data_IF_053947832678
#
_entry.id   IF_053947832678
#
_cell.length_a   1.000
_cell.length_b   1.000
_cell.length_c   1.000
_cell.angle_alpha   90.00
_cell.angle_beta   90.00
_cell.angle_gamma   90.00
#
_symmetry.space_group_name_H-M   'P 1'
#
loop_
_entity.id
_entity.type
_entity.pdbx_description
1 polymer ?
#
# COMPACT_ATOMS: atom_id res chain seq x y z
N UNK A 1 -1.79 -9.88 10.03
CA UNK A 1 -1.46 -8.50 9.82
C UNK A 1 -1.10 -8.08 8.78
N UNK A 2 -1.19 -7.55 7.52
CA UNK A 2 -0.86 -6.73 6.16
C UNK A 2 0.08 -5.50 5.99
N UNK A 3 1.36 -6.10 5.65
CA UNK A 3 1.86 -5.13 5.87
C UNK A 3 2.28 -4.32 4.17
N UNK A 4 2.81 -3.13 3.64
CA UNK A 4 3.25 -2.35 3.36
C UNK A 4 4.42 -2.42 3.66
N UNK A 5 5.82 -2.37 2.42
CA UNK A 5 7.18 -2.08 3.07
C UNK A 5 7.25 -0.62 3.27
N UNK A 6 8.40 -0.28 4.00
CA UNK A 6 8.63 1.06 4.84
C UNK A 6 9.67 2.01 3.45
N UNK A 7 10.23 2.77 4.21
CA UNK A 7 10.83 3.81 2.90
C UNK A 7 12.25 3.39 2.17
N UNK A 8 12.12 3.48 1.11
CA UNK A 8 12.84 2.73 -0.21
C UNK A 8 13.94 3.74 -0.74
N UNK A 9 14.71 3.36 -1.50
CA UNK A 9 15.27 4.66 -2.81
C UNK A 9 14.15 4.23 -3.59
N UNK A 10 13.99 5.24 -4.59
CA UNK A 10 12.81 5.51 -5.65
C UNK A 10 13.09 4.37 -6.38
N UNK A 11 12.09 3.94 -7.24
CA UNK A 11 12.66 2.75 -8.28
C UNK A 11 13.33 3.04 -9.35
N UNK A 12 13.34 4.09 -9.73
CA UNK A 12 14.47 5.07 -10.70
C UNK A 12 15.95 5.70 -9.90
N UNK A 13 16.65 5.70 -10.11
CA UNK A 13 17.74 6.49 -9.53
C UNK A 13 18.92 7.10 -10.69
N UNK A 14 19.78 7.73 -10.72
CA UNK A 14 20.78 8.41 -11.49
C UNK A 14 20.44 8.25 -12.68
N UNK A 15 20.49 8.85 -13.82
CA UNK A 15 20.37 8.67 -15.11
C UNK A 15 19.02 8.72 -15.44
N UNK A 16 17.83 8.09 -14.68
CA UNK A 16 16.52 7.69 -15.09
C UNK A 16 15.67 8.96 -15.29
N UNK A 17 14.13 8.40 -15.79
CA UNK A 17 13.22 9.39 -16.20
C UNK A 17 13.44 10.70 -14.93
N UNK A 18 13.83 10.31 -13.79
CA UNK A 18 13.25 11.10 -12.47
C UNK A 18 14.53 12.53 -12.73
N UNK A 19 16.03 11.73 -13.33
CA UNK A 19 17.03 13.23 -13.38
C UNK A 19 16.71 14.28 -14.35
N UNK A 20 16.03 13.15 -15.42
CA UNK A 20 15.44 14.35 -16.86
C UNK A 20 14.49 15.49 -16.65
N UNK A 21 13.30 15.08 -15.62
CA UNK A 21 12.55 15.89 -14.78
C UNK A 21 12.70 16.87 -14.41
N UNK A 22 14.06 17.09 -13.38
CA UNK A 22 14.41 18.24 -12.60
C UNK A 22 15.78 18.83 -13.13
N UNK A 23 16.27 20.04 -13.29
CA UNK A 23 17.67 20.02 -12.93
C UNK A 23 18.47 19.81 -11.49
N UNK A 24 17.84 19.94 -10.81
CA UNK A 24 17.88 19.93 -8.98
C UNK A 24 18.63 17.83 -8.48
N UNK A 25 19.44 18.17 -7.50
CA UNK A 25 20.22 16.91 -7.46
C UNK A 25 19.06 16.74 -6.62
N UNK A 26 18.63 14.99 -6.48
CA UNK A 26 18.39 14.13 -5.67
C UNK A 26 19.23 13.53 -4.61
N UNK A 27 18.61 12.92 -3.46
CA UNK A 27 19.50 12.67 -2.02
C UNK A 27 20.32 11.93 -2.74
N UNK A 28 21.77 11.35 -1.99
CA UNK A 28 22.49 10.11 -1.91
C UNK A 28 22.06 9.55 -0.88
N UNK A 29 21.44 8.56 -1.80
CA UNK A 29 20.29 6.99 -1.14
C UNK A 29 20.87 5.90 -0.50
N UNK A 30 20.71 5.62 0.96
CA UNK A 30 21.67 4.78 1.50
C UNK A 30 21.20 3.59 0.85
N UNK A 31 20.68 3.01 -0.12
CA UNK A 31 20.59 1.97 -0.71
C UNK A 31 19.80 1.77 -2.27
N UNK A 32 20.52 0.90 -2.66
CA UNK A 32 20.19 1.01 -4.12
C UNK A 32 18.49 1.21 -4.91
N UNK A 33 18.23 1.47 -6.02
CA UNK A 33 17.15 1.75 -6.21
C UNK A 33 16.18 0.63 -6.21
N UNK A 34 15.28 0.91 -5.86
CA UNK A 34 13.84 0.21 -5.47
C UNK A 34 14.22 -0.86 -3.79
N UNK A 35 15.67 -0.45 -3.55
CA UNK A 35 15.54 -0.81 -2.20
C UNK A 35 15.48 -0.27 -0.75
N UNK A 36 15.23 -1.06 0.40
CA UNK A 36 14.49 -0.41 1.47
C UNK A 36 15.70 0.36 2.39
N UNK A 37 15.51 1.38 2.41
CA UNK A 37 16.57 2.59 2.90
C UNK A 37 16.96 1.80 4.55
N UNK A 38 18.08 2.25 4.74
CA UNK A 38 18.67 2.53 6.34
C UNK A 38 17.78 2.66 7.93
N UNK A 39 16.80 3.88 6.79
CA UNK A 39 16.06 4.77 7.87
C UNK A 39 14.65 3.77 7.93
N UNK A 40 14.30 2.80 6.68
CA UNK A 40 12.90 2.19 6.52
C UNK A 40 13.39 1.22 7.72
N UNK A 41 14.51 0.64 7.67
CA UNK A 41 14.56 -0.69 8.44
C UNK A 41 14.41 -0.34 10.10
N UNK A 42 15.50 0.93 10.28
CA UNK A 42 15.30 1.50 11.60
C UNK A 42 13.63 1.50 12.20
N UNK A 43 12.87 1.98 11.38
CA UNK A 43 11.40 2.06 11.56
C UNK A 43 10.62 0.71 11.59
N UNK A 44 11.36 -0.19 10.97
CA UNK A 44 10.45 -1.33 11.09
C UNK A 44 10.53 -1.90 12.27
N UNK A 45 12.59 -1.96 12.75
CA UNK A 45 12.19 -2.53 14.00
C UNK A 45 11.77 -1.89 14.72
N UNK A 46 11.93 -0.69 15.10
CA UNK A 46 10.54 -0.11 16.31
C UNK A 46 9.10 -0.67 16.01
N UNK A 47 8.36 -0.82 15.02
CA UNK A 47 7.57 -1.19 14.67
C UNK A 47 7.32 -2.87 14.88
N UNK A 48 8.27 -3.30 15.16
CA UNK A 48 8.30 -4.91 15.86
C UNK A 48 8.24 -4.54 17.21
N UNK A 49 9.17 -4.47 17.52
CA UNK A 49 9.16 -3.81 19.29
C UNK A 49 7.96 -2.84 19.92
N UNK A 50 7.43 -2.27 19.14
CA UNK A 50 5.93 -1.77 19.60
C UNK A 50 4.68 -2.92 19.28
N UNK A 51 5.02 -3.76 18.50
CA UNK A 51 3.91 -4.62 18.38
C UNK A 51 4.39 -5.43 19.23
N UNK A 52 5.85 -6.40 19.39
CA UNK A 52 5.45 -6.90 20.48
C UNK A 52 5.27 -6.67 21.92
N UNK A 53 5.78 -5.60 22.43
CA UNK A 53 5.11 -4.50 23.64
C UNK A 53 3.26 -4.47 23.78
N UNK A 54 3.02 -4.20 22.60
CA UNK A 54 1.18 -4.49 22.77
C UNK A 54 0.78 -6.19 23.07
N UNK A 55 1.20 -6.69 22.32
CA UNK A 55 1.03 -8.42 21.94
C UNK A 55 1.22 -8.75 23.44
N UNK A 56 2.03 -8.65 24.50
CA UNK A 56 2.91 -9.00 25.88
C UNK A 56 1.88 -7.99 26.76
N UNK A 57 1.08 -6.86 26.52
CA UNK A 57 -0.13 -6.32 27.55
C UNK A 57 -1.17 -6.84 27.08
N UNK A 58 -1.58 -7.16 26.09
CA UNK A 58 -2.77 -7.90 25.82
C UNK A 58 -2.89 -9.57 26.41
N UNK A 59 -1.63 -9.89 26.67
CA UNK A 59 -1.12 -11.13 27.16
C UNK A 59 -1.40 -11.99 26.26
N UNK A 60 -1.30 -11.56 24.71
CA UNK A 60 -1.51 -12.84 23.43
C UNK A 60 0.09 -13.58 23.83
N UNK A 61 1.54 -12.89 23.85
CA UNK A 61 2.61 -13.75 24.15
C UNK A 61 3.26 -13.13 25.44
N UNK A 62 3.77 -14.17 26.11
CA UNK A 62 4.84 -13.83 27.30
C UNK A 62 5.62 -13.06 26.51
N UNK A 63 6.53 -12.48 28.11
CA UNK A 63 8.00 -11.87 28.05
C UNK A 63 8.93 -12.64 27.54
N UNK A 64 9.82 -12.49 26.74
CA UNK A 64 11.01 -13.19 25.91
C UNK A 64 10.53 -14.42 25.21
N UNK A 65 9.36 -14.05 24.61
CA UNK A 65 8.15 -15.11 23.87
C UNK A 65 9.75 -15.49 22.63
N UNK A 66 9.48 -16.73 22.85
CA UNK A 66 10.29 -17.77 21.51
C UNK A 66 8.86 -18.75 21.09
N UNK A 67 8.68 -18.55 19.72
CA UNK A 67 7.32 -19.17 19.41
C UNK A 67 7.87 -20.38 19.02
N UNK A 68 6.98 -21.57 19.14
CA UNK A 68 7.02 -22.94 18.83
C UNK A 68 6.29 -22.81 17.06
N UNK A 69 6.98 -24.21 16.31
CA UNK A 69 7.08 -24.14 15.15
C UNK A 69 5.30 -23.94 14.51
N UNK A 70 5.17 -23.09 13.96
CA UNK A 70 3.54 -22.83 13.46
C UNK A 70 2.99 -21.86 14.19
N UNK A 71 3.49 -21.13 14.92
CA UNK A 71 2.92 -20.16 16.01
C UNK A 71 2.92 -18.69 15.44
N UNK A 72 3.77 -18.26 14.99
CA UNK A 72 4.40 -17.28 14.35
C UNK A 72 4.51 -18.14 12.96
N UNK A 73 4.25 -16.75 11.52
CA UNK A 73 4.52 -16.49 10.17
C UNK A 73 4.81 -15.21 9.38
N UNK A 74 5.92 -15.09 9.03
CA UNK A 74 6.26 -13.86 8.12
C UNK A 74 6.38 -14.32 6.80
N UNK A 75 5.56 -13.76 5.66
CA UNK A 75 5.79 -14.02 5.06
C UNK A 75 5.61 -13.12 3.74
N UNK A 76 6.79 -12.45 2.77
CA UNK A 76 6.84 -11.44 1.79
C UNK A 76 7.09 -11.83 0.86
N UNK A 77 6.57 -10.48 -0.20
CA UNK A 77 6.71 -10.68 -1.78
C UNK A 77 8.18 -10.35 -1.80
N UNK A 78 8.75 -11.22 -2.63
CA UNK A 78 10.33 -11.78 -2.87
C UNK A 78 10.88 -10.55 -3.36
N UNK A 79 10.37 -9.44 -3.22
CA UNK A 79 11.11 -7.99 -3.39
C UNK A 79 11.90 -7.73 -2.12
N UNK A 80 13.33 -7.48 -2.26
CA UNK A 80 14.08 -6.80 -1.60
C UNK A 80 13.56 -6.28 -0.41
N UNK A 81 13.06 -4.33 -0.68
CA UNK A 81 12.23 -4.11 -0.34
C UNK A 81 11.30 -4.97 0.97
N UNK A 82 10.57 -5.46 0.69
CA UNK A 82 9.52 -6.56 1.14
C UNK A 82 9.90 -7.11 2.13
N UNK A 83 11.18 -7.91 1.94
CA UNK A 83 11.70 -8.98 2.60
C UNK A 83 12.62 -8.40 3.95
N UNK A 84 13.43 -7.69 3.40
CA UNK A 84 14.27 -6.63 4.45
C UNK A 84 13.02 -5.75 5.54
N UNK A 85 11.95 -5.56 5.19
CA UNK A 85 11.20 -5.06 5.95
C UNK A 85 10.68 -6.21 7.06
N UNK A 86 9.92 -7.60 6.32
CA UNK A 86 9.91 -8.65 7.33
C UNK A 86 10.79 -9.02 8.27
N UNK A 87 12.07 -8.60 7.71
CA UNK A 87 13.50 -9.24 8.59
C UNK A 87 13.19 -8.24 9.83
N UNK A 88 13.41 -6.43 9.51
CA UNK A 88 13.51 -6.00 10.23
C UNK A 88 12.66 -5.64 11.23
N UNK A 89 11.03 -6.30 11.10
CA UNK A 89 10.37 -5.65 11.64
C UNK A 89 10.19 -7.43 12.73
N UNK A 90 10.61 -8.38 11.95
CA UNK A 90 10.68 -9.77 13.00
C UNK A 90 11.63 -9.30 14.23
N UNK A 91 12.70 -8.90 13.73
CA UNK A 91 14.18 -8.71 14.41
C UNK A 91 13.85 -7.95 16.12
N UNK A 92 12.70 -7.07 15.41
CA UNK A 92 11.98 -5.89 16.25
C UNK A 92 11.18 -6.61 17.12
N UNK A 93 10.41 -7.60 16.69
CA UNK A 93 9.10 -8.43 17.62
C UNK A 93 9.88 -9.35 18.42
N UNK A 94 10.66 -10.43 17.94
CA UNK A 94 10.97 -11.40 18.19
C UNK A 94 12.66 -11.75 18.36
N UNK A 95 13.30 -10.82 18.74
CA UNK A 95 15.04 -10.13 18.89
C UNK A 95 15.45 -11.85 19.43
N UNK A 96 15.09 -12.26 19.83
CA UNK A 96 16.06 -13.82 20.56
C UNK A 96 15.46 -15.09 19.58
N UNK A 97 14.55 -15.08 19.10
CA UNK A 97 13.99 -16.34 17.76
C UNK A 97 14.75 -16.18 16.20
N UNK A 98 15.36 -17.25 16.16
CA UNK A 98 15.00 -17.33 14.70
C UNK A 98 14.06 -17.17 13.97
N UNK A 99 14.07 -16.37 13.20
CA UNK A 99 12.79 -16.25 12.16
C UNK A 99 12.86 -16.26 10.88
N UNK A 100 12.77 -17.13 10.45
CA UNK A 100 12.64 -17.53 8.43
C UNK A 100 11.83 -16.52 7.89
N UNK A 101 12.02 -15.66 7.11
CA UNK A 101 11.24 -15.17 6.11
C UNK A 101 10.65 -15.64 4.53
N UNK A 102 9.50 -16.37 4.91
CA UNK A 102 8.81 -17.02 4.03
C UNK A 102 8.95 -15.93 2.27
N UNK A 103 9.13 -16.64 1.40
CA UNK A 103 8.55 -16.25 0.17
C UNK A 103 8.61 -17.38 -1.13
N UNK A 104 7.76 -17.39 -1.92
CA UNK A 104 7.11 -18.19 -2.95
C UNK A 104 7.52 -18.37 -4.27
N UNK A 105 8.25 -16.89 -4.38
CA UNK A 105 9.14 -16.84 -6.02
C UNK A 105 10.75 -16.70 -5.67
N UNK A 106 11.50 -16.28 -6.87
CA UNK A 106 12.78 -16.27 -6.64
C UNK A 106 13.36 -14.15 -6.06
N UNK A 107 13.98 -14.85 -5.62
CA UNK A 107 14.70 -13.29 -4.99
C UNK A 107 14.08 -12.20 -6.05
N UNK A 108 13.66 -11.05 -6.16
CA UNK A 108 13.48 -10.08 -6.72
C UNK A 108 12.51 -10.22 -7.97
N UNK A 109 11.76 -11.30 -7.79
CA UNK A 109 10.44 -11.73 -8.68
C UNK A 109 9.39 -11.19 -8.19
N UNK A 110 8.56 -11.05 -8.34
CA UNK A 110 6.77 -10.69 -8.01
C UNK A 110 6.51 -11.79 -7.55
N UNK A 111 6.21 -12.36 -6.62
CA UNK A 111 5.02 -13.80 -5.88
C UNK A 111 3.50 -13.31 -6.49
N UNK A 112 2.99 -14.24 -6.71
CA UNK A 112 1.71 -14.16 -7.32
C UNK A 112 0.30 -13.89 -6.04
N UNK A 113 0.72 -14.26 -4.87
CA UNK A 113 -0.14 -13.60 -3.68
C UNK A 113 -0.08 -11.78 -3.35
N UNK A 114 1.31 -11.68 -3.84
CA UNK A 114 1.31 -9.88 -4.14
C UNK A 114 1.39 -9.60 -5.33
N UNK A 115 1.31 -9.97 -6.34
CA UNK A 115 1.06 -9.74 -7.45
C UNK A 115 0.10 -9.08 -8.33
N UNK A 116 -0.39 -7.99 -8.11
CA UNK A 116 -1.65 -6.80 -8.28
C UNK A 116 -2.02 -7.50 -9.86
N UNK A 117 -2.24 -8.17 -10.47
CA UNK A 117 -2.69 -8.77 -12.00
C UNK A 117 -3.80 -9.26 -12.31
N UNK A 118 -4.30 -8.46 -12.82
CA UNK A 118 -5.41 -9.18 -13.46
C UNK A 118 -4.95 -10.44 -14.17
N UNK A 119 -5.70 -11.12 -13.67
CA UNK A 119 -5.49 -13.02 -14.23
C UNK A 119 -6.90 -13.59 -14.66
N UNK A 120 -7.65 -12.99 -14.77
CA UNK A 120 -9.14 -12.58 -15.89
C UNK A 120 -9.14 -11.68 -16.61
N UNK A 121 -9.12 -11.43 -17.92
CA UNK A 121 -9.79 -10.40 -18.70
C UNK A 121 -10.00 -10.77 -20.09
N UNK A 122 -11.87 -10.21 -20.00
CA UNK A 122 -12.60 -10.56 -21.57
C UNK A 122 -12.94 -8.95 -21.42
N UNK A 123 -13.48 -9.13 -22.99
CA UNK A 123 -13.79 -7.44 -23.36
C UNK A 123 -14.38 -6.72 -23.06
N UNK A 124 -15.43 -7.43 -21.98
CA UNK A 124 -16.80 -6.73 -21.32
C UNK A 124 -16.44 -6.59 -20.04
N UNK A 125 -14.94 -7.74 -19.63
CA UNK A 125 -14.66 -7.10 -18.18
C UNK A 125 -14.18 -6.03 -18.46
N UNK A 126 -13.07 -5.51 -19.43
CA UNK A 126 -12.12 -4.27 -19.84
C UNK A 126 -13.12 -3.22 -19.62
N UNK A 127 -13.75 -3.30 -20.70
CA UNK A 127 -15.20 -2.02 -20.74
C UNK A 127 -15.52 -2.02 -19.90
N UNK A 128 -15.82 -2.48 -18.70
CA UNK A 128 -16.94 -2.18 -17.41
C UNK A 128 -15.84 -2.08 -16.58
N UNK A 129 -14.74 -2.79 -16.25
CA UNK A 129 -13.64 -1.51 -15.71
C UNK A 129 -13.06 -0.68 -15.29
N UNK A 130 -12.67 0.10 -17.36
CA UNK A 130 -12.21 1.24 -17.54
C UNK A 130 -13.49 2.09 -17.63
N UNK A 131 -15.31 1.67 -17.38
CA UNK A 131 -15.85 2.65 -16.83
C UNK A 131 -15.77 2.83 -15.49
N UNK A 132 -15.59 2.11 -14.40
CA UNK A 132 -15.69 2.01 -13.41
C UNK A 132 -14.46 2.87 -12.66
N UNK A 133 -13.09 2.92 -13.92
CA UNK A 133 -12.41 3.70 -13.20
C UNK A 133 -12.61 5.43 -13.93
N UNK A 134 -13.38 5.41 -15.34
CA UNK A 134 -13.00 6.78 -15.59
C UNK A 134 -14.48 7.49 -14.42
N UNK A 135 -14.85 6.55 -13.69
CA UNK A 135 -16.19 7.95 -12.94
C UNK A 135 -15.58 7.89 -11.81
N UNK A 136 -14.49 7.43 -11.27
CA UNK A 136 -13.36 7.77 -9.70
C UNK A 136 -13.44 9.24 -9.57
N UNK A 137 -13.38 9.52 -8.54
CA UNK A 137 -13.35 10.96 -7.75
C UNK A 137 -14.66 11.87 -8.69
N UNK A 138 -15.33 11.12 -8.95
CA UNK A 138 -16.67 12.02 -9.42
C UNK A 138 -16.56 12.21 -10.99
N UNK A 139 -15.43 12.19 -11.78
CA UNK A 139 -15.61 11.94 -13.31
C UNK A 139 -16.63 11.57 -14.07
N UNK A 140 -16.77 12.04 -15.39
CA UNK A 140 -17.60 11.51 -16.29
C UNK A 140 -16.72 10.66 -17.26
N UNK A 141 -15.55 10.31 -17.46
CA UNK A 141 -15.10 9.45 -17.81
C UNK A 141 -13.44 9.78 -17.70
N UNK A 142 -12.48 9.25 -19.10
CA UNK A 142 -11.01 9.31 -18.43
C UNK A 142 -10.34 10.10 -18.78
N UNK A 143 -11.33 11.12 -19.61
CA UNK A 143 -10.39 12.51 -20.06
C UNK A 143 -10.81 13.40 -18.48
N UNK A 144 -11.76 13.11 -18.06
CA UNK A 144 -11.63 14.23 -16.72
C UNK A 144 -11.05 13.37 -15.18
N UNK A 145 -11.00 12.23 -15.42
CA UNK A 145 -10.80 11.15 -14.04
C UNK A 145 -9.52 12.28 -13.51
N UNK A 146 -8.61 12.65 -13.89
CA UNK A 146 -7.36 13.29 -13.26
C UNK A 146 -7.81 15.19 -12.85
N UNK A 147 -8.86 15.57 -13.43
CA UNK A 147 -9.51 16.72 -13.82
C UNK A 147 -9.07 17.37 -11.74
N UNK A 148 -9.18 17.07 -10.26
CA UNK A 148 -8.80 17.26 -9.50
C UNK A 148 -7.73 17.29 -8.99
N UNK A 149 -6.63 17.28 -9.70
CA UNK A 149 -5.06 16.88 -9.99
C UNK A 149 -4.26 18.34 -10.32
N UNK A 150 -5.03 19.28 -10.77
CA UNK A 150 -4.25 20.24 -11.70
C UNK A 150 -3.47 21.08 -10.37
N UNK A 151 -3.98 21.29 -9.20
CA UNK A 151 -3.26 21.77 -8.32
C UNK A 151 -2.02 20.87 -8.06
N UNK A 152 -1.92 19.81 -7.52
CA UNK A 152 -0.78 18.71 -7.53
C UNK A 152 0.17 19.17 -8.56
N UNK A 153 -0.06 18.38 -10.07
CA UNK A 153 0.40 18.97 -10.68
C UNK A 153 1.50 20.48 -10.98
N UNK A 154 0.43 21.37 -10.98
CA UNK A 154 1.59 22.94 -10.85
C UNK A 154 2.27 22.83 -9.47
N UNK A 155 1.67 22.00 -8.50
CA UNK A 155 2.98 22.42 -7.41
C UNK A 155 4.16 21.36 -7.34
N UNK A 156 4.28 19.91 -8.41
CA UNK A 156 5.12 19.03 -8.61
C UNK A 156 6.16 19.57 -9.75
N UNK A 157 5.35 20.75 -10.98
CA UNK A 157 6.11 21.08 -11.59
C UNK A 157 6.83 21.89 -11.29
N UNK A 158 7.01 22.92 -10.15
CA UNK A 158 7.33 24.00 -9.06
C UNK A 158 8.21 23.85 -8.65
N UNK A 159 8.08 22.76 -7.71
CA UNK A 159 8.94 21.86 -6.69
C UNK A 159 10.22 21.44 -7.31
N UNK A 160 10.11 21.40 -8.57
CA UNK A 160 11.27 20.15 -9.33
C UNK A 160 12.03 21.33 -10.44
N UNK A 161 11.55 22.31 -10.25
CA UNK A 161 11.91 23.12 -11.30
C UNK A 161 11.84 22.60 -12.69
N UNK A 162 10.61 21.76 -12.97
CA UNK A 162 10.22 21.11 -14.20
C UNK A 162 10.45 21.52 -16.06
N UNK A 163 10.24 22.71 -15.56
CA UNK A 163 10.29 23.68 -16.79
C UNK A 163 12.41 24.04 -17.08
N UNK A 164 12.70 23.72 -16.08
CA UNK A 164 14.21 24.23 -16.55
C UNK A 164 14.94 22.63 -17.16
N UNK A 165 14.20 21.43 -16.56
CA UNK A 165 14.84 19.94 -16.82
C UNK A 165 15.59 19.90 -17.93
N UNK A 166 16.20 19.02 -18.17
CA UNK A 166 16.59 18.95 -19.67
C UNK A 166 15.91 18.16 -20.68
N UNK A 167 14.95 17.03 -19.96
CA UNK A 167 13.44 16.61 -20.54
C UNK A 167 12.54 17.53 -21.47
N UNK A 168 12.27 18.29 -20.56
CA UNK A 168 11.36 19.61 -20.59
C UNK A 168 11.79 20.46 -22.09
N UNK A 169 13.32 20.58 -21.92
CA UNK A 169 13.28 21.72 -22.66
C UNK A 169 14.07 21.04 -24.01
N UNK A 170 14.45 19.86 -23.69
CA UNK A 170 14.92 18.70 -25.27
C UNK A 170 13.43 18.70 -26.10
N UNK A 171 12.12 18.59 -25.18
CA UNK A 171 10.88 18.32 -25.92
C UNK A 171 10.46 17.07 -25.52
N UNK A 172 11.48 16.04 -24.79
CA UNK A 172 11.54 14.53 -24.54
C UNK A 172 9.93 14.77 -23.56
N UNK A 173 10.03 15.61 -22.28
CA UNK A 173 9.08 15.98 -21.36
C UNK A 173 8.42 16.82 -21.72
N UNK A 174 6.89 17.21 -21.81
CA UNK A 174 5.62 17.86 -21.86
C UNK A 174 5.12 18.45 -20.53
N UNK A 175 4.34 19.95 -20.78
CA UNK A 175 3.68 19.94 -19.52
C UNK A 175 2.98 18.93 -18.74
N UNK A 176 2.79 18.86 -17.66
CA UNK A 176 1.69 17.94 -16.91
C UNK A 176 -0.18 18.20 -17.49
N UNK A 177 -0.34 17.40 -18.17
CA UNK A 177 -1.79 17.11 -18.44
C UNK A 177 -2.91 16.47 -17.84
N UNK A 178 -4.00 17.32 -17.51
CA UNK A 178 -4.56 16.05 -16.21
C UNK A 178 -5.99 15.64 -17.31
N UNK A 179 -5.64 15.70 -18.74
CA UNK A 179 -6.69 15.38 -19.55
C UNK A 179 -6.09 13.98 -20.92
N UNK A 180 -4.82 13.76 -19.96
CA UNK A 180 -4.05 12.70 -21.55
C UNK A 180 -3.89 11.51 -20.50
N UNK A 181 -4.56 11.25 -19.50
CA UNK A 181 -4.47 9.37 -19.17
C UNK A 181 -4.72 8.46 -19.56
N UNK A 182 -4.46 7.79 -19.88
CA UNK A 182 -5.11 6.43 -20.52
C UNK A 182 -4.65 5.28 -19.62
N UNK A 183 -5.45 3.77 -19.30
CA UNK A 183 -5.55 2.90 -18.52
C UNK A 183 -5.38 2.19 -19.60
N UNK A 184 -4.71 0.72 -19.05
CA UNK A 184 -4.61 -0.65 -20.22
C UNK A 184 -4.82 -1.66 -19.05
N UNK A 185 -5.59 -2.38 -19.40
CA UNK A 185 -5.99 -3.54 -18.78
C UNK A 185 -5.52 -5.34 -19.41
N UNK A 186 -4.76 -5.66 -19.37
CA UNK A 186 -4.23 -7.03 -20.25
C UNK A 186 -3.97 -8.13 -19.09
N UNK A 187 -4.61 -9.39 -19.30
CA UNK A 187 -4.60 -10.64 -18.80
C UNK A 187 -3.02 -10.92 -18.38
N UNK A 188 -2.76 -11.91 -17.44
CA UNK A 188 -1.50 -11.60 -16.32
C UNK A 188 -0.64 -10.53 -16.12
N UNK A 189 -1.17 -9.05 -16.35
CA UNK A 189 -0.40 -8.22 -16.02
C UNK A 189 -1.00 -7.05 -14.99
N UNK A 190 -0.30 -6.66 -14.38
CA UNK A 190 -0.75 -5.66 -13.64
C UNK A 190 -0.94 -4.53 -14.73
N UNK A 191 -2.32 -3.90 -13.95
CA UNK A 191 -3.25 -2.80 -15.02
C UNK A 191 -1.63 -1.64 -14.84
N UNK A 192 -1.69 -0.94 -16.07
CA UNK A 192 -1.22 0.17 -16.31
C UNK A 192 -1.41 1.74 -16.74
N UNK A 193 -0.90 2.90 -16.72
CA UNK A 193 -1.45 4.07 -17.20
C UNK A 193 -0.21 4.25 -17.90
N UNK A 194 -0.76 5.36 -18.74
CA UNK A 194 0.35 6.38 -19.11
C UNK A 194 -0.20 7.93 -19.19
N UNK A 195 0.49 8.52 -19.81
CA UNK A 195 0.28 10.07 -19.65
C UNK A 195 1.05 10.81 -18.30
N UNK A 196 0.42 11.89 -18.16
CA UNK A 196 0.90 12.68 -16.94
C UNK A 196 0.75 11.76 -15.47
N UNK A 197 -0.36 11.57 -15.39
CA UNK A 197 -0.08 11.03 -14.07
C UNK A 197 1.08 9.90 -13.79
N UNK A 198 1.42 9.24 -15.05
CA UNK A 198 2.77 8.14 -14.41
C UNK A 198 3.82 9.17 -13.88
N UNK A 199 4.14 10.23 -15.33
CA UNK A 199 4.89 10.90 -14.48
C UNK A 199 5.17 11.97 -13.37
N UNK A 200 3.85 12.77 -12.63
CA UNK A 200 3.54 12.99 -11.91
C UNK A 200 3.66 11.96 -10.73
N UNK A 201 2.92 10.59 -10.63
CA UNK A 201 3.37 9.29 -9.72
C UNK A 201 4.52 9.54 -9.11
N UNK A 202 5.66 9.37 -10.16
CA UNK A 202 7.51 9.29 -10.20
C UNK A 202 7.44 10.11 -9.71
N UNK A 203 7.38 11.61 -9.43
CA UNK A 203 8.05 12.59 -8.98
C UNK A 203 7.17 12.87 -7.75
N UNK A 204 6.14 12.85 -7.63
CA UNK A 204 5.39 12.81 -6.36
C UNK A 204 6.35 11.55 -5.26
N UNK A 205 6.41 10.10 -5.92
CA UNK A 205 6.51 9.30 -4.92
C UNK A 205 8.19 10.09 -4.23
N UNK A 206 9.16 10.01 -5.49
CA UNK A 206 10.47 10.24 -5.50
C UNK A 206 10.57 11.51 -4.21
N UNK A 207 9.58 12.69 -4.37
CA UNK A 207 9.87 13.90 -3.30
C UNK A 207 9.12 13.88 -2.06
N UNK A 208 7.75 12.53 -1.93
CA UNK A 208 7.80 11.76 -0.80
C UNK A 208 8.81 11.38 0.21
N UNK A 209 9.55 10.67 -0.59
CA UNK A 209 10.11 9.29 -0.23
C UNK A 209 11.41 10.50 0.68
N UNK A 210 12.01 11.35 -0.40
CA UNK A 210 13.15 12.18 -0.12
C UNK A 210 12.51 12.94 1.29
N UNK A 211 11.57 13.43 1.23
CA UNK A 211 11.11 14.19 2.73
C UNK A 211 11.30 13.17 3.29
N UNK A 212 10.97 12.09 3.46
CA UNK A 212 10.81 11.05 5.11
C UNK A 212 12.63 10.79 5.11
N UNK A 213 12.99 10.81 4.11
CA UNK A 213 14.72 10.47 4.17
C UNK A 213 16.11 11.48 4.66
N UNK A 214 15.47 12.54 3.95
CA UNK A 214 16.52 13.66 3.97
C UNK A 214 16.75 14.36 5.60
N UNK A 215 17.61 15.05 6.60
CA UNK A 215 17.29 15.13 7.71
C UNK A 215 16.97 16.58 7.39
N UNK A 216 16.74 17.74 6.87
CA UNK A 216 16.28 18.76 6.35
C UNK A 216 15.09 18.92 5.14
N UNK A 217 13.73 19.14 5.79
CA UNK A 217 12.22 19.48 5.20
C UNK A 217 12.65 20.65 3.44
N UNK A 218 13.94 21.02 3.96
CA UNK A 218 13.91 22.32 2.71
C UNK A 218 14.57 21.37 1.67
N UNK A 219 15.78 20.89 2.07
CA UNK A 219 16.41 20.53 1.07
C UNK A 219 15.78 19.47 0.12
N UNK A 220 14.76 18.22 1.25
CA UNK A 220 13.71 17.50 0.59
C UNK A 220 13.46 18.15 -1.01
N UNK A 221 12.71 19.30 -0.90
CA UNK A 221 12.09 20.12 -1.56
C UNK A 221 12.88 20.72 -2.87
N UNK A 222 14.30 20.84 -2.86
CA UNK A 222 15.04 20.75 -3.29
C UNK A 222 14.99 22.86 -2.81
N UNK A 223 14.80 23.80 -2.34
CA UNK A 223 14.90 24.64 -1.32
C UNK A 223 13.91 25.40 -1.21
N UNK A 224 12.61 24.62 -1.45
CA UNK A 224 11.29 25.16 -0.86
C UNK A 224 10.80 24.67 0.51
N UNK A 225 9.87 25.65 1.20
CA UNK A 225 9.71 24.96 2.43
C UNK A 225 8.52 25.04 2.27
N UNK A 226 7.65 23.84 2.53
CA UNK A 226 6.52 23.52 2.11
C UNK A 226 6.03 23.22 3.42
N UNK A 227 4.49 23.61 3.26
CA UNK A 227 4.16 23.33 4.47
C UNK A 227 3.28 21.75 4.22
N UNK A 228 2.76 20.95 5.30
CA UNK A 228 2.40 19.73 5.46
C UNK A 228 0.80 19.87 4.80
N UNK A 229 0.18 20.70 4.34
CA UNK A 229 -1.03 20.62 3.34
C UNK A 229 -0.07 20.26 1.67
N UNK A 230 1.06 20.91 1.28
CA UNK A 230 1.49 21.25 0.42
C UNK A 230 2.52 19.73 -0.13
N UNK A 231 2.91 19.44 1.35
CA UNK A 231 3.35 17.78 0.86
C UNK A 231 2.10 16.74 0.65
N UNK A 232 1.09 16.79 1.07
CA UNK A 232 -0.53 16.47 1.23
C UNK A 232 -0.33 15.94 -0.27
N UNK A 233 -0.61 17.80 -0.78
CA UNK A 233 -1.11 17.62 -2.60
C UNK A 233 -0.30 16.93 -3.15
N UNK A 234 0.64 17.86 -2.86
CA UNK A 234 2.22 16.79 -3.61
C UNK A 234 1.62 15.15 -3.88
N UNK A 235 1.74 14.19 -2.55
CA UNK A 235 1.25 12.92 -2.44
C UNK A 235 -0.20 12.54 -3.26
N UNK A 236 -1.03 13.70 -3.24
CA UNK A 236 -2.60 13.16 -4.11
C UNK A 236 -2.05 12.56 -5.54
N UNK A 237 -1.28 13.28 -6.33
CA UNK A 237 -0.82 12.37 -7.61
C UNK A 237 -0.41 10.58 -7.21
N UNK A 238 0.44 10.30 -6.12
CA UNK A 238 0.57 9.06 -6.28
C UNK A 238 -0.63 8.45 -5.26
N UNK A 239 -1.00 8.87 -4.57
CA UNK A 239 -2.85 8.25 -4.01
C UNK A 239 -3.45 7.88 -4.99
N UNK A 240 -3.95 8.71 -5.60
CA UNK A 240 -4.80 8.52 -6.83
C UNK A 240 -4.05 7.78 -7.89
N UNK A 241 -2.65 7.73 -7.98
CA UNK A 241 -2.39 6.67 -8.93
C UNK A 241 -2.05 4.77 -8.39
N UNK A 242 -2.54 4.95 -7.17
CA UNK A 242 -2.76 3.74 -6.45
C UNK A 242 -4.08 3.13 -7.02
N UNK A 243 -4.90 4.39 -6.48
CA UNK A 243 -6.72 4.36 -6.29
C UNK A 243 -6.80 3.59 -8.28
N UNK A 244 -6.34 4.89 -8.80
CA UNK A 244 -6.58 4.80 -10.33
C UNK A 244 -6.86 2.88 -10.83
N UNK A 245 -5.40 2.33 -10.38
CA UNK A 245 -4.85 0.84 -10.95
C UNK A 245 -5.34 0.05 -10.05
N UNK A 246 -5.96 0.31 -8.65
CA UNK A 246 -6.12 -1.20 -7.97
C UNK A 246 -7.35 -1.13 -6.94
N UNK A 247 -8.27 -0.22 -7.38
CA UNK A 247 -9.04 0.32 -6.36
C UNK A 247 -10.99 0.39 -6.62
N UNK A 248 -10.75 0.40 -8.14
CA UNK A 248 -12.28 0.13 -9.05
C UNK A 248 -12.46 -1.15 -8.77
N UNK A 249 -14.05 -0.96 -8.21
CA UNK A 249 -14.58 -2.75 -7.68
C UNK A 249 -14.22 -3.72 -8.53
N UNK A 250 -14.30 -3.50 -10.11
CA UNK A 250 -14.44 -5.30 -10.72
C UNK A 250 -12.66 -5.54 -10.92
N UNK A 251 -11.79 -4.31 -10.72
CA UNK A 251 -10.23 -4.53 -10.49
C UNK A 251 -9.67 -5.05 -9.07
N UNK A 252 -10.15 -4.48 -8.36
CA UNK A 252 -10.27 -4.75 -6.95
C UNK A 252 -10.02 -5.96 -6.44
N UNK A 253 -11.65 -6.83 -7.30
CA UNK A 253 -11.70 -8.23 -6.92
C UNK A 253 -10.52 -8.70 -7.72
N UNK A 254 -9.90 -8.64 -8.93
CA UNK A 254 -9.38 -9.46 -9.38
C UNK A 254 -8.12 -9.48 -8.82
N UNK A 255 -7.60 -8.34 -8.57
CA UNK A 255 -5.97 -8.64 -7.98
C UNK A 255 -5.83 -8.58 -6.99
N UNK A 256 -6.72 -8.13 -5.70
CA UNK A 256 -6.49 -8.66 -4.50
C UNK A 256 -7.18 -10.00 -4.17
N UNK A 257 -8.01 -10.88 -4.92
CA UNK A 257 -8.51 -12.12 -4.82
C UNK A 257 -7.33 -13.23 -3.77
N UNK A 258 -5.73 -13.48 -4.54
CA UNK A 258 -5.54 -14.42 -4.04
C UNK A 258 -4.62 -14.13 -2.98
N UNK A 259 -4.66 -13.07 -2.34
CA UNK A 259 -4.20 -12.39 -1.11
C UNK A 259 -5.32 -12.40 -0.05
N UNK A 260 -6.42 -12.09 -0.37
CA UNK A 260 -7.66 -12.17 0.57
C UNK A 260 -7.84 -13.68 1.04
N UNK A 261 -7.78 -14.52 -0.30
CA UNK A 261 -7.30 -16.05 0.33
C UNK A 261 -6.35 -16.40 1.28
N UNK A 262 -5.12 -15.83 0.99
CA UNK A 262 -4.04 -15.79 2.10
C UNK A 262 -4.82 -15.35 3.43
N UNK A 263 -4.99 -13.95 3.65
CA UNK A 263 -5.69 -13.46 4.68
C UNK A 263 -6.51 -14.47 5.27
N UNK A 264 -7.59 -14.95 4.75
CA UNK A 264 -8.53 -15.80 5.06
C UNK A 264 -7.84 -16.87 5.52
N UNK A 265 -6.97 -17.80 5.36
CA UNK A 265 -6.13 -19.63 5.40
C UNK A 265 -5.82 -18.46 7.00
N UNK A 266 -4.50 -17.67 7.29
CA UNK A 266 -3.99 -17.15 8.26
C UNK A 266 -5.14 -16.67 9.66
N UNK A 267 -6.38 -16.52 9.16
CA UNK A 267 -7.20 -16.12 10.00
C UNK A 267 -7.96 -17.57 10.74
N UNK A 268 -7.81 -18.22 9.93
CA UNK A 268 -8.31 -19.71 10.38
C UNK A 268 -7.22 -20.69 10.90
N UNK A 269 -6.03 -20.29 10.49
CA UNK A 269 -5.02 -21.29 11.01
C UNK A 269 -4.67 -21.73 12.46
N UNK A 270 -5.03 -22.53 12.50
CA UNK A 270 -5.29 -23.19 14.01
C UNK A 270 -3.79 -23.21 14.85
N UNK A 271 -4.39 -22.48 16.07
CA UNK A 271 -2.91 -22.34 16.60
C UNK A 271 -1.95 -21.29 16.46
N UNK A 272 -1.95 -20.73 15.43
CA UNK A 272 -1.69 -19.41 14.81
C UNK A 272 -1.40 -18.07 15.73
N UNK A 273 -0.84 -17.26 16.26
CA UNK A 273 -0.45 -16.62 17.09
C UNK A 273 -0.39 -15.28 16.45
N UNK A 274 0.49 -15.16 15.74
CA UNK A 274 0.76 -13.84 14.82
C UNK A 274 1.38 -14.54 13.20
N UNK A 275 1.13 -13.74 12.55
CA UNK A 275 1.47 -13.56 10.61
C UNK A 275 1.32 -12.29 10.62
N UNK A 276 2.89 -12.21 10.09
CA UNK A 276 2.94 -11.03 8.90
C UNK A 276 2.91 -11.27 7.97
N UNK A 277 2.02 -10.33 6.87
CA UNK A 277 2.31 -10.39 5.16
C UNK A 277 3.00 -9.24 4.65
N UNK A 278 4.28 -9.50 4.33
CA UNK A 278 4.29 -8.03 3.92
C UNK A 278 4.75 -7.88 1.96
N UNK A 279 3.98 -6.98 1.95
CA UNK A 279 3.68 -6.62 0.00
C UNK A 279 3.82 -4.97 -0.13
N UNK A 280 2.66 -4.38 -0.73
CA UNK A 280 3.22 -2.98 -1.16
C UNK A 280 1.81 -2.06 -1.03
N UNK A 281 1.65 -1.10 -1.39
CA UNK A 281 0.67 0.09 -1.14
C UNK A 281 -1.01 -0.52 -2.22
N UNK A 282 -0.35 -1.05 -3.36
CA UNK A 282 -0.94 -1.93 -4.12
C UNK A 282 -2.11 -2.63 -3.10
N UNK A 283 -1.41 -3.46 -2.59
CA UNK A 283 -1.77 -4.85 -2.17
C UNK A 283 -2.84 -3.96 -0.71
N UNK A 284 -2.54 -3.67 0.08
CA UNK A 284 -3.36 -2.65 1.25
C UNK A 284 -4.70 -2.06 0.21
N UNK A 285 -4.35 -1.14 -0.71
CA UNK A 285 -5.58 -0.60 -1.36
C UNK A 285 -6.16 -1.34 -2.06
N UNK A 286 -5.72 -2.47 -2.67
CA UNK A 286 -6.53 -3.60 -3.43
C UNK A 286 -7.76 -4.18 -2.01
N UNK A 287 -6.58 -4.81 -1.21
CA UNK A 287 -7.73 -5.42 -0.32
C UNK A 287 -8.48 -4.42 1.00
N UNK A 288 -8.43 -3.40 0.70
CA UNK A 288 -9.76 -2.67 1.27
C UNK A 288 -10.45 -2.33 0.52
N UNK A 289 -10.24 -2.09 -1.05
CA UNK A 289 -10.92 -1.72 -1.95
C UNK A 289 -12.52 -3.02 -1.73
N UNK A 290 -11.50 -4.19 -2.06
CA UNK A 290 -12.40 -5.35 -2.43
C UNK A 290 -13.50 -5.37 -1.04
N UNK A 291 -12.62 -5.22 0.49
CA UNK A 291 -13.40 -5.41 1.57
C UNK A 291 -14.36 -4.27 1.43
N UNK A 292 -14.80 -3.37 0.74
CA UNK A 292 -15.82 -2.56 0.82
C UNK A 292 -15.56 -1.32 1.98
N UNK A 293 -14.03 -0.99 2.60
CA UNK A 293 -13.82 -0.05 3.35
C UNK A 293 -14.43 1.17 3.02
N UNK A 294 -15.15 1.65 4.14
CA UNK A 294 -15.65 3.26 4.34
C UNK A 294 -14.62 4.13 4.34
N UNK A 295 -14.65 5.55 3.73
CA UNK A 295 -13.74 6.62 4.07
C UNK A 295 -12.96 6.46 5.14
N UNK A 296 -11.77 6.57 5.43
CA UNK A 296 -11.13 7.13 6.58
C UNK A 296 -10.14 8.08 6.18
N UNK A 297 -9.78 8.90 7.40
CA UNK A 297 -8.71 9.80 7.51
C UNK A 297 -7.58 9.42 8.29
N UNK A 298 -6.16 9.93 7.72
CA UNK A 298 -5.14 9.07 8.31
C UNK A 298 -4.35 10.36 9.15
N UNK A 299 -4.63 11.51 10.28
CA UNK A 299 -3.96 12.32 10.67
C UNK A 299 -2.74 12.34 11.04
N UNK A 300 -1.86 12.91 10.65
CA UNK A 300 -0.19 13.35 10.57
C UNK A 300 0.26 12.13 9.79
N UNK A 301 -0.11 11.92 8.53
CA UNK A 301 0.35 11.06 7.41
C UNK A 301 0.38 12.07 6.04
N UNK A 302 1.39 12.17 5.29
CA UNK A 302 1.42 12.95 3.77
C UNK A 302 0.39 11.96 3.14
N UNK A 303 0.24 10.77 3.05
CA UNK A 303 0.02 10.11 1.68
C UNK A 303 -1.20 9.29 2.92
N UNK A 304 -2.56 9.86 1.97
CA UNK A 304 -3.91 9.75 2.39
C UNK A 304 -4.37 8.90 2.34
N UNK A 305 -3.75 7.80 2.21
CA UNK A 305 -4.60 5.82 1.85
C UNK A 305 -3.70 5.27 2.47
N UNK A 306 -2.49 5.19 2.22
CA UNK A 306 -1.82 3.58 2.48
C UNK A 306 -0.46 4.05 2.59
N UNK A 307 -0.30 4.76 3.71
CA UNK A 307 1.64 5.90 4.52
C UNK A 307 2.26 4.29 3.96
N UNK A 308 3.45 4.98 3.53
CA UNK A 308 4.77 4.36 4.24
C UNK A 308 4.70 3.50 5.44
N UNK A 309 5.15 2.13 5.21
CA UNK A 309 5.43 1.00 6.08
C UNK A 309 3.80 1.01 7.01
N UNK A 310 2.82 1.12 6.31
CA UNK A 310 1.53 1.53 7.25
C UNK A 310 0.88 -0.42 7.43
N UNK A 311 -0.11 -0.82 8.08
CA UNK A 311 -0.08 -2.17 8.51
C UNK A 311 -1.70 -2.03 8.84
N UNK A 312 -2.28 -3.24 7.53
CA UNK A 312 -3.46 -3.44 8.09
C UNK A 312 -3.59 -4.50 9.21
N UNK A 313 -4.37 -4.39 10.18
CA UNK A 313 -4.53 -5.65 11.35
C UNK A 313 -5.27 -6.00 11.38
N UNK A 314 -5.58 -7.28 10.98
CA UNK A 314 -6.71 -7.94 11.66
C UNK A 314 -6.65 -8.52 13.03
N UNK A 315 -7.88 -8.65 14.14
CA UNK A 315 -7.44 -8.94 15.39
C UNK A 315 -8.68 -9.94 15.45
N UNK A 316 -8.79 -10.85 16.32
CA UNK A 316 -9.28 -11.50 16.64
C UNK A 316 -9.52 -11.68 18.68
N UNK A 317 -10.91 -10.90 18.76
CA UNK A 317 -11.04 -11.46 20.28
C UNK A 317 -11.68 -12.51 20.81
N UNK A 318 -11.64 -12.86 21.99
CA UNK A 318 -12.72 -13.46 22.90
C UNK A 318 -13.06 -12.91 24.08
N UNK A 319 -14.70 -12.49 24.21
CA UNK A 319 -15.00 -12.37 25.51
C UNK A 319 -15.04 -13.53 26.56
N UNK A 320 -15.56 -13.40 27.58
CA UNK A 320 -15.53 -14.60 28.80
C UNK A 320 -16.24 -15.54 28.30
N UNK A 321 -17.12 -15.56 27.84
CA UNK A 321 -17.99 -16.55 27.81
C UNK A 321 -18.02 -17.85 26.36
N UNK A 322 -16.84 -16.98 25.62
CA UNK A 322 -16.07 -17.66 24.79
C UNK A 322 -16.67 -16.83 22.77
N UNK A 323 -17.39 -15.97 23.26
CA UNK A 323 -18.13 -15.36 22.05
C UNK A 323 -16.89 -14.78 21.22
N UNK A 324 -16.72 -14.63 19.74
CA UNK A 324 -15.51 -14.00 19.56
C UNK A 324 -16.01 -13.28 18.36
N UNK A 325 -14.84 -11.89 18.37
CA UNK A 325 -15.20 -10.89 17.67
C UNK A 325 -13.89 -10.40 16.97
N UNK A 326 -13.63 -9.62 15.69
CA UNK A 326 -13.00 -9.05 14.88
C UNK A 326 -12.16 -7.96 14.99
N UNK A 327 -11.81 -7.01 15.23
CA UNK A 327 -11.55 -5.48 14.60
C UNK A 327 -10.44 -5.37 13.83
N UNK A 328 -10.58 -4.37 12.66
CA UNK A 328 -9.75 -4.37 11.92
C UNK A 328 -9.16 -2.53 11.99
N UNK A 329 -8.09 -2.72 11.98
CA UNK A 329 -6.93 -1.20 12.16
C UNK A 329 -6.19 -0.34 11.20
N UNK A 330 -5.86 0.26 10.93
CA UNK A 330 -4.27 0.66 9.88
C UNK A 330 -3.41 0.76 11.14
N UNK A 331 -2.61 0.66 10.93
CA UNK A 331 -1.33 1.26 11.79
C UNK A 331 -0.12 1.98 11.00
N UNK A 332 0.17 3.21 11.41
CA UNK A 332 1.17 3.70 10.65
C UNK A 332 1.97 4.50 11.62
N UNK A 333 3.04 5.00 11.31
CA UNK A 333 4.01 6.09 12.17
C UNK A 333 3.51 7.48 11.33
N UNK A 334 2.99 8.51 12.86
CA UNK A 334 3.41 9.98 11.76
C UNK A 334 4.49 10.59 10.98
N UNK A 335 3.89 11.66 10.68
CA UNK A 335 5.51 12.26 9.34
C UNK A 335 6.25 12.08 10.65
N UNK A 336 6.37 12.78 11.73
CA UNK A 336 7.68 13.47 12.63
C UNK A 336 7.80 12.14 12.84
N UNK A 337 7.48 11.00 13.38
CA UNK A 337 8.21 9.33 13.65
C UNK A 337 8.89 8.99 12.29
N UNK A 338 8.53 8.93 11.26
CA UNK A 338 9.36 8.68 9.95
C UNK A 338 10.73 9.73 9.64
N UNK A 339 10.50 10.58 10.01
CA UNK A 339 11.52 11.78 9.91
C UNK A 339 12.24 11.61 11.12
N UNK A 340 12.24 11.80 12.14
CA UNK A 340 13.03 11.85 13.45
C UNK A 340 13.73 10.32 13.38
N UNK A 341 12.98 9.51 13.08
CA UNK A 341 13.66 8.20 13.42
C UNK A 341 14.36 7.50 14.62
N UNK A 342 13.81 8.28 15.70
CA UNK A 342 14.24 8.18 17.10
C UNK A 342 13.54 6.44 17.46
N UNK A 343 14.56 6.11 18.51
CA UNK A 343 14.85 4.49 18.96
C UNK A 343 14.30 4.92 20.63
N UNK A 344 13.68 5.74 20.66
CA UNK A 344 13.35 5.50 22.18
C UNK A 344 12.29 4.77 22.84
N UNK A 345 12.45 3.52 23.37
CA UNK A 345 11.55 2.71 23.88
C UNK A 345 10.41 3.20 24.96
N UNK A 346 9.41 2.93 24.23
CA UNK A 346 7.91 3.69 25.33
C UNK A 346 7.59 4.95 24.90
N UNK A 347 8.05 5.75 23.89
CA UNK A 347 7.97 7.06 23.78
C UNK A 347 6.86 7.32 22.28
N UNK A 348 7.42 6.02 21.19
CA UNK A 348 6.68 6.33 20.09
C UNK A 348 5.33 5.10 20.09
N UNK A 349 4.12 5.53 19.87
CA UNK A 349 2.94 4.61 19.18
C UNK A 349 2.35 5.39 18.32
N UNK A 350 2.67 4.45 17.22
CA UNK A 350 2.16 4.44 15.78
C UNK A 350 0.87 5.01 16.01
N UNK A 351 0.10 5.71 14.97
CA UNK A 351 -1.16 5.94 14.28
C UNK A 351 -2.02 5.08 14.63
N UNK A 352 -3.46 5.11 15.07
CA UNK A 352 -4.12 3.96 14.90
C UNK A 352 -5.37 4.69 14.60
N UNK A 353 -6.16 4.13 12.78
CA UNK A 353 -7.48 4.56 12.85
C UNK A 353 -8.10 3.22 12.28
N UNK A 354 -9.36 2.56 13.13
CA UNK A 354 -10.24 1.99 12.83
C UNK A 354 -10.53 1.68 11.35
N UNK A 355 -10.34 0.31 11.32
CA UNK A 355 -11.49 0.50 9.72
C UNK A 355 -12.93 -0.26 9.53
N UNK A 356 -13.78 0.88 9.05
CA UNK A 356 -14.88 0.58 8.52
C UNK A 356 -14.97 -0.45 7.64
N UNK A 357 -16.47 -1.30 7.58
CA UNK A 357 -16.81 -1.60 5.97
C UNK A 357 -18.06 -1.69 5.33
N UNK A 358 -18.53 -1.59 4.24
CA UNK A 358 -19.94 -1.06 4.05
C UNK A 358 -21.15 -2.21 4.36
N UNK A 359 -21.71 -2.30 5.11
CA UNK A 359 -23.01 -3.28 5.22
C UNK A 359 -22.37 -4.05 6.51
N UNK A 360 -21.48 -3.97 7.44
CA UNK A 360 -20.75 -4.74 8.63
C UNK A 360 -21.29 -3.59 9.60
N UNK A 361 -21.90 -4.47 10.57
CA UNK A 361 -22.40 -3.74 12.33
C UNK A 361 -21.66 -3.89 13.03
N UNK A 362 -20.61 -2.95 13.40
CA UNK A 362 -19.88 -3.25 14.82
C UNK A 362 -20.63 -2.92 16.35
N UNK A 363 -20.12 -4.22 17.21
CA UNK A 363 -20.99 -3.62 18.27
C UNK A 363 -20.58 -2.37 19.42
N UNK A 364 -21.37 -2.42 20.48
CA UNK A 364 -21.15 -1.25 21.41
C UNK A 364 -19.45 -0.92 21.30
N UNK A 365 -18.67 -2.10 21.53
CA UNK A 365 -17.29 -1.77 21.93
C UNK A 365 -16.45 -1.41 20.32
N UNK A 366 -17.20 -1.09 19.16
CA UNK A 366 -16.31 -1.28 18.47
C UNK A 366 -15.86 -2.23 17.34
N UNK A 367 -16.39 -3.69 17.94
CA UNK A 367 -16.30 -4.57 17.08
C UNK A 367 -16.71 -5.24 16.12
N UNK A 368 -16.21 -6.42 15.38
CA UNK A 368 -17.37 -6.83 14.22
C UNK A 368 -17.28 -8.39 14.59
N UNK A 369 -18.95 -8.69 14.71
CA UNK A 369 -19.00 -10.72 15.06
C UNK A 369 -17.41 -11.32 14.22
N UNK A 370 -17.32 -12.01 15.00
CA UNK A 370 -15.69 -12.48 13.74
C UNK A 370 -16.22 -13.33 12.90
N UNK A 371 -17.27 -13.85 13.01
CA UNK A 371 -17.97 -14.86 11.69
C UNK A 371 -18.43 -13.85 10.68
N UNK A 372 -19.03 -12.69 10.90
CA UNK A 372 -19.58 -11.43 10.19
C UNK A 372 -18.40 -11.09 9.22
N UNK A 373 -16.56 -10.62 10.04
CA UNK A 373 -15.84 -10.21 9.36
C UNK A 373 -15.35 -11.31 8.11
N UNK A 374 -15.43 -12.86 8.67
CA UNK A 374 -14.58 -13.94 8.11
C UNK A 374 -15.23 -14.09 6.89
N UNK A 375 -16.54 -13.83 6.93
CA UNK A 375 -17.53 -13.85 6.07
C UNK A 375 -17.14 -13.05 4.44
N UNK A 376 -17.31 -11.65 5.46
CA UNK A 376 -16.55 -10.58 4.95
C UNK A 376 -15.59 -10.52 3.11
N UNK A 377 -14.44 -11.05 4.64
CA UNK A 377 -13.13 -11.97 3.22
C UNK A 377 -13.39 -12.78 2.76
N UNK A 378 -14.03 -14.13 2.88
CA UNK A 378 -14.75 -14.69 1.79
C UNK A 378 -15.34 -14.54 0.72
N UNK A 379 -15.87 -13.66 1.17
CA UNK A 379 -17.30 -13.21 -0.13
C UNK A 379 -16.38 -12.27 -1.15
N UNK A 380 -15.22 -11.10 -0.70
CA UNK A 380 -14.78 -10.93 -1.36
C UNK A 380 -13.80 -11.38 -2.26
N UNK A 381 -13.01 -12.64 -1.71
CA UNK A 381 -12.23 -13.50 -2.63
C UNK A 381 -13.02 -14.37 -3.51
N UNK A 382 -14.00 -14.39 -3.27
CA UNK A 382 -14.85 -15.36 -4.24
C UNK A 382 -15.65 -14.33 -5.03
N UNK A 383 -15.30 -13.27 -5.18
CA UNK A 383 -15.86 -12.02 -6.22
C UNK A 383 -15.25 -12.31 -7.11
N UNK A 384 -13.95 -13.05 -7.46
CA UNK A 384 -13.37 -13.08 -8.85
C UNK A 384 -14.23 -14.52 -9.13
N UNK A 385 -14.46 -15.70 -9.06
CA UNK A 385 -14.99 -16.35 -9.55
C UNK A 385 -16.87 -15.74 -9.91
N UNK A 386 -16.92 -15.44 -9.36
CA UNK A 386 -18.00 -14.68 -9.62
C UNK A 386 -18.11 -14.05 -11.01
N UNK A 387 -17.30 -12.91 -10.91
CA UNK A 387 -16.53 -12.56 -12.33
C UNK A 387 -16.66 -13.47 -13.27
N UNK A 388 -15.46 -14.19 -13.13
CA UNK A 388 -14.97 -15.79 -14.00
C UNK A 388 -16.38 -16.06 -14.86
N UNK A 389 -17.52 -16.49 -14.10
CA UNK A 389 -18.35 -17.30 -14.46
C UNK A 389 -19.43 -16.94 -15.34
N UNK A 390 -19.85 -15.30 -14.93
CA UNK A 390 -20.81 -14.51 -15.58
C UNK A 390 -20.10 -14.29 -16.93
N UNK A 391 -18.94 -13.89 -16.72
CA UNK A 391 -18.51 -13.63 -18.32
C UNK A 391 -17.93 -14.53 -19.14
N UNK A 392 -17.74 -15.62 -18.86
CA UNK A 392 -17.95 -17.04 -19.36
C UNK A 392 -18.95 -17.51 -19.99
N UNK A 393 -20.11 -17.19 -19.47
CA UNK A 393 -21.32 -17.66 -19.74
C UNK A 393 -21.68 -16.14 -20.67
N UNK A 394 -21.39 -15.38 -20.65
CA UNK A 394 -21.68 -14.02 -21.72
C UNK A 394 -21.32 -14.09 -23.31
N UNK A 395 -20.04 -14.97 -22.90
CA UNK A 395 -18.91 -14.93 -24.18
C UNK A 395 -19.34 -16.67 -24.90
N UNK A 396 -19.85 -17.64 -24.28
CA UNK A 396 -20.51 -18.39 -24.83
C UNK A 396 -22.32 -18.29 -25.78
N UNK A 397 -22.71 -17.31 -24.74
CA UNK A 397 -23.96 -16.89 -25.14
C UNK A 397 -23.75 -16.03 -26.70
N UNK A 398 -22.93 -15.33 -26.95
CA UNK A 398 -22.31 -14.45 -27.97
C UNK A 398 -21.82 -15.42 -28.79
N UNK A 399 -21.19 -16.66 -28.61
CA UNK A 399 -20.86 -17.65 -29.76
C UNK A 399 -21.92 -18.65 -30.54
N UNK A 400 -23.28 -18.87 -29.52
CA UNK A 400 -24.14 -19.42 -30.05
C UNK A 400 -24.76 -18.77 -31.00
#
# INVERSE_FOLDING_TARGET
MLSRHNIRAPLSTTGSALDKATPNQWIDWTSNASELSMRGGTLETMMGEYTRKWLESEGLIPENYQPEEGKVRFYANAKQRTIATAQFFSSGMLPVANIDIETHADYDKMDPVFTPATTFVSDAYVEAALKQIGAMGGATGMTDVCAGLAESYALIEDVVDYTESEGFKSGELKKLDTTDTQVTIEQDKEPAVSGSLKTACQLADALVLQYYEAPNAVDAAFGHDLTMEQWKLISESKDFYVDLLYTAPLVAANVAHPLLQEIGNEMDADGRVFSFLCGHDSNVGSVLAALEAEDYELPAAVESKTPIGCKLVFERWANANGEQFGRVRLLYQSVDELREGTMLPGTVSPESVEMSFKGLQKNADGLYKYDDLRARIADAAAEYDRIVEKDGQEELAQAA
#
